data_IF_538651044256
#
_entry.id   IF_538651044256
#
_cell.length_a   1.000
_cell.length_b   1.000
_cell.length_c   1.000
_cell.angle_alpha   90.00
_cell.angle_beta   90.00
_cell.angle_gamma   90.00
#
_symmetry.space_group_name_H-M   'P 1'
#
loop_
_entity.id
_entity.type
_entity.pdbx_description
1 polymer ?
#
# COMPACT_ATOMS: atom_id res chain seq x y z
N UNK A 1 -16.61 0.62 -13.08
CA UNK A 1 -15.73 2.35 -12.57
C UNK A 1 -15.61 1.86 -10.89
N UNK A 2 -13.58 1.64 -10.97
CA UNK A 2 -12.92 1.54 -9.98
C UNK A 2 -13.29 3.43 -9.13
N UNK A 3 -13.52 3.21 -8.00
CA UNK A 3 -13.70 4.43 -7.47
C UNK A 3 -12.18 4.62 -7.12
N UNK A 4 -11.38 5.64 -7.33
CA UNK A 4 -10.08 5.75 -6.65
C UNK A 4 -10.71 6.48 -5.51
N UNK A 5 -10.04 5.95 -4.18
CA UNK A 5 -10.42 7.02 -3.20
C UNK A 5 -10.29 8.12 -3.36
N UNK A 6 -10.38 9.39 -2.71
CA UNK A 6 -8.97 10.42 -2.67
C UNK A 6 -8.27 10.61 -1.00
N UNK A 7 -7.28 10.83 -1.13
CA UNK A 7 -6.64 10.75 -0.02
C UNK A 7 -6.33 12.06 0.49
N UNK A 8 -6.43 12.39 1.37
CA UNK A 8 -6.65 14.02 2.28
C UNK A 8 -6.02 13.96 3.52
N UNK A 9 -5.28 14.68 3.80
CA UNK A 9 -5.01 14.92 4.86
C UNK A 9 -5.50 16.35 5.78
N UNK A 10 -5.84 16.76 6.80
CA UNK A 10 -6.46 17.75 7.91
C UNK A 10 -5.12 18.96 8.40
N UNK A 11 -4.74 20.00 7.89
CA UNK A 11 -3.62 20.90 8.33
C UNK A 11 -4.43 22.40 9.04
N UNK A 12 -3.43 22.09 10.42
CA UNK A 12 -3.63 23.17 11.19
C UNK A 12 -2.76 24.15 11.01
N UNK A 13 -3.05 25.68 11.12
CA UNK A 13 -1.79 26.20 11.47
C UNK A 13 -1.63 26.87 12.98
N UNK A 14 -0.64 26.37 13.75
CA UNK A 14 -0.18 25.73 14.55
C UNK A 14 0.16 27.42 15.74
N UNK A 15 0.71 28.06 14.71
CA UNK A 15 0.82 29.76 15.00
C UNK A 15 -0.50 30.48 15.57
N UNK A 16 -1.16 30.14 14.47
CA UNK A 16 -2.72 30.85 14.62
C UNK A 16 -3.32 30.54 16.06
N UNK A 17 -3.93 29.06 15.62
CA UNK A 17 -4.12 28.10 16.61
C UNK A 17 -3.83 28.21 18.38
N UNK A 18 -2.46 28.86 18.55
CA UNK A 18 -1.96 28.87 19.65
C UNK A 18 -2.01 30.38 20.36
N UNK A 19 -1.20 31.28 18.94
CA UNK A 19 -0.71 32.69 19.84
C UNK A 19 -1.76 33.81 18.58
N UNK A 20 -2.86 33.69 18.22
CA UNK A 20 -4.24 34.25 17.59
C UNK A 20 -5.29 33.80 18.17
N UNK A 21 -6.52 35.12 18.22
CA UNK A 21 -7.69 34.70 18.63
C UNK A 21 -8.26 34.44 16.92
N UNK A 22 -9.45 33.65 17.11
CA UNK A 22 -9.86 33.07 15.68
C UNK A 22 -11.34 33.06 15.86
N UNK A 23 -11.85 33.44 14.72
CA UNK A 23 -13.44 33.11 14.28
C UNK A 23 -13.68 31.60 14.18
N UNK A 24 -12.68 31.72 13.27
CA UNK A 24 -12.58 30.00 12.68
C UNK A 24 -11.64 29.46 12.76
N UNK A 25 -11.84 27.84 13.03
CA UNK A 25 -10.86 27.03 13.20
C UNK A 25 -9.72 27.04 12.41
N UNK A 26 -8.63 27.14 12.70
CA UNK A 26 -7.48 27.42 11.96
C UNK A 26 -6.85 26.52 10.93
N UNK A 27 -7.59 25.30 10.28
CA UNK A 27 -7.21 24.40 9.68
C UNK A 27 -8.51 24.07 8.69
N UNK A 28 -7.65 22.76 7.47
CA UNK A 28 -8.03 22.85 6.46
C UNK A 28 -7.75 21.53 6.01
N UNK A 29 -8.81 20.64 5.53
CA UNK A 29 -8.35 19.31 4.47
C UNK A 29 -7.72 19.87 2.85
N UNK A 30 -6.70 18.95 3.20
CA UNK A 30 -6.26 19.38 1.69
C UNK A 30 -5.97 17.86 0.74
N UNK A 31 -6.18 17.86 -0.42
CA UNK A 31 -5.59 16.54 -1.13
C UNK A 31 -4.71 16.09 -1.30
N UNK A 32 -3.57 14.64 -1.24
CA UNK A 32 -2.48 14.60 -1.55
C UNK A 32 -2.51 13.75 -2.50
N UNK A 33 -0.79 13.91 -2.97
CA UNK A 33 -0.12 14.74 -2.51
C UNK A 33 -0.48 16.46 -2.69
N UNK A 34 0.09 16.76 -1.61
CA UNK A 34 -0.16 18.83 -1.40
C UNK A 34 1.34 19.18 -1.90
N UNK A 35 0.77 20.73 -2.54
CA UNK A 35 1.68 21.60 -2.98
C UNK A 35 1.63 22.19 -1.62
N UNK A 36 3.12 23.08 -0.51
CA UNK A 36 2.83 23.69 0.06
C UNK A 36 2.86 24.67 -0.10
N UNK A 37 2.94 25.49 -1.52
CA UNK A 37 2.63 26.79 -1.67
C UNK A 37 0.86 26.65 -1.49
N UNK A 38 0.17 25.90 -1.85
CA UNK A 38 -1.32 25.60 -1.63
C UNK A 38 -1.83 25.89 -0.30
N UNK A 39 -0.90 25.34 0.60
CA UNK A 39 -1.24 25.45 2.20
C UNK A 39 -1.02 26.94 2.18
N UNK A 40 0.54 27.57 1.87
CA UNK A 40 0.54 28.80 2.61
C UNK A 40 -0.37 29.93 2.28
N UNK A 41 -1.12 29.42 0.96
CA UNK A 41 -2.20 30.52 0.45
C UNK A 41 -3.53 30.32 1.33
N UNK A 42 -4.06 29.06 1.45
CA UNK A 42 -5.09 28.73 1.84
C UNK A 42 -5.16 29.11 3.98
N UNK A 43 -4.14 29.07 4.43
CA UNK A 43 -4.06 28.70 5.72
C UNK A 43 -3.21 29.65 6.31
N UNK A 44 -1.95 30.56 5.53
CA UNK A 44 -1.42 31.66 5.43
C UNK A 44 -0.14 31.35 6.35
N UNK A 45 0.45 30.43 6.61
CA UNK A 45 1.48 29.63 6.60
C UNK A 45 2.69 30.64 6.26
N UNK A 46 4.03 30.75 6.71
CA UNK A 46 5.18 30.83 6.31
C UNK A 46 6.09 29.41 6.17
N UNK A 47 6.16 28.51 6.53
CA UNK A 47 6.78 27.50 6.55
C UNK A 47 6.43 26.12 7.45
N UNK A 48 6.96 25.32 7.22
CA UNK A 48 6.45 23.28 7.44
C UNK A 48 6.11 23.12 9.16
N UNK A 49 7.20 24.42 9.86
CA UNK A 49 7.05 24.54 11.16
C UNK A 49 5.78 24.67 11.51
N UNK A 50 5.22 25.77 11.01
CA UNK A 50 3.68 26.68 11.37
C UNK A 50 2.44 25.50 10.84
N UNK A 51 2.89 23.91 10.80
CA UNK A 51 1.37 23.18 11.06
C UNK A 51 1.60 22.11 11.18
N UNK A 52 0.54 21.24 11.60
CA UNK A 52 0.33 19.83 11.97
C UNK A 52 -0.66 19.26 11.76
N UNK A 53 0.06 18.40 11.41
CA UNK A 53 -1.17 17.40 10.74
C UNK A 53 -2.31 16.71 11.65
N UNK A 54 -3.69 17.17 11.92
CA UNK A 54 -4.23 16.74 13.02
C UNK A 54 -5.43 15.67 12.71
N UNK A 55 -5.53 14.99 10.96
CA UNK A 55 -6.39 14.50 11.15
C UNK A 55 -6.03 13.56 9.30
N UNK A 56 -6.74 12.62 9.05
CA UNK A 56 -6.08 11.87 7.72
C UNK A 56 -7.02 10.81 7.14
N UNK A 57 -7.88 11.05 5.78
CA UNK A 57 -8.07 10.00 5.40
C UNK A 57 -7.26 9.33 4.29
N UNK A 58 -6.88 8.22 4.31
CA UNK A 58 -5.41 7.73 3.74
C UNK A 58 -5.52 5.99 3.61
N UNK A 59 -5.75 5.48 2.64
CA UNK A 59 -5.73 3.79 2.85
C UNK A 59 -4.28 3.38 3.00
N UNK A 60 -3.91 4.17 3.91
CA UNK A 60 -2.83 3.83 5.06
C UNK A 60 -2.40 4.65 6.65
N UNK A 61 -1.69 3.98 7.40
CA UNK A 61 -2.11 4.75 8.56
C UNK A 61 -0.41 5.51 8.75
N UNK A 62 -0.62 6.78 8.68
CA UNK A 62 0.25 7.45 9.70
C UNK A 62 1.10 7.44 10.56
N UNK A 63 2.34 7.23 11.03
CA UNK A 63 2.95 7.83 12.45
C UNK A 63 3.35 9.04 12.97
N UNK A 64 3.10 9.24 13.96
CA UNK A 64 2.79 10.59 14.39
C UNK A 64 3.55 11.84 14.37
N UNK A 65 4.78 11.31 13.64
CA UNK A 65 5.88 12.35 13.93
C UNK A 65 6.16 12.72 12.19
N UNK A 66 5.20 12.26 11.04
CA UNK A 66 5.41 11.65 9.45
C UNK A 66 5.16 13.78 9.32
N UNK A 67 6.51 13.97 8.52
CA UNK A 67 6.59 15.22 7.83
C UNK A 67 5.51 15.40 6.45
N UNK A 68 5.49 16.45 5.49
CA UNK A 68 4.35 16.63 4.69
C UNK A 68 4.93 16.09 3.70
N UNK A 69 6.48 15.79 3.36
CA UNK A 69 7.56 15.38 2.31
C UNK A 69 6.89 14.02 1.85
N UNK A 70 6.83 13.53 3.57
CA UNK A 70 7.31 12.15 3.86
C UNK A 70 5.58 11.70 3.19
N UNK A 71 4.47 11.92 3.78
CA UNK A 71 3.14 11.82 3.53
C UNK A 71 2.88 12.12 2.14
N UNK A 72 3.57 13.08 1.31
CA UNK A 72 3.13 13.64 -0.47
C UNK A 72 3.99 12.03 -0.78
N UNK A 73 5.22 11.76 -0.33
CA UNK A 73 5.83 10.64 -1.27
C UNK A 73 5.52 9.34 -1.17
N UNK A 74 4.76 8.73 -0.26
CA UNK A 74 3.65 7.94 0.03
C UNK A 74 2.50 7.73 -0.84
N UNK A 75 1.78 8.91 -0.79
CA UNK A 75 0.61 9.10 -1.68
C UNK A 75 1.14 8.96 -2.90
N UNK A 76 2.49 9.33 -3.32
CA UNK A 76 2.26 9.09 -4.87
C UNK A 76 2.79 7.84 -4.97
N UNK A 77 3.01 7.24 -4.72
CA UNK A 77 3.96 5.92 -4.53
C UNK A 77 2.26 4.67 -4.27
N UNK A 78 1.35 5.10 -3.54
CA UNK A 78 0.07 4.24 -3.48
C UNK A 78 -0.66 4.97 -4.41
N UNK A 79 -0.50 6.44 -5.26
CA UNK A 79 -1.55 6.27 -6.47
C UNK A 79 -0.55 5.70 -7.70
N UNK A 80 0.24 5.31 -7.75
CA UNK A 80 0.99 4.53 -8.62
C UNK A 80 0.67 3.02 -8.68
N UNK A 81 0.15 2.47 -7.32
CA UNK A 81 -0.69 1.55 -6.81
C UNK A 81 -1.83 0.98 -7.55
N UNK A 82 -2.66 2.33 -7.49
CA UNK A 82 -4.37 1.77 -7.31
C UNK A 82 -4.43 1.58 -9.01
N UNK A 83 -5.12 0.53 -9.06
CA UNK A 83 -6.16 -0.23 -9.63
C UNK A 83 -4.94 -1.61 -10.07
N UNK A 84 -4.15 -1.93 -9.31
CA UNK A 84 -3.19 -2.91 -9.23
C UNK A 84 -3.93 -3.82 -7.91
N UNK A 85 -3.58 -5.10 -7.99
CA UNK A 85 -3.89 -6.18 -6.81
C UNK A 85 -3.76 -5.99 -5.82
N UNK A 86 -2.58 -5.56 -5.78
CA UNK A 86 -1.47 -5.31 -4.27
C UNK A 86 -2.32 -4.15 -3.53
N UNK A 87 -2.92 -3.11 -4.29
CA UNK A 87 -3.54 -1.70 -4.17
C UNK A 87 -4.87 -2.33 -2.98
N UNK A 88 -5.29 -3.07 -3.38
CA UNK A 88 -6.55 -3.72 -2.30
C UNK A 88 -6.03 -4.34 -1.60
N UNK A 89 -4.93 -4.96 -1.10
CA UNK A 89 -4.50 -5.77 -0.28
C UNK A 89 -3.36 -5.42 0.32
N UNK A 90 -2.84 -4.08 0.72
CA UNK A 90 -2.04 -3.09 0.82
C UNK A 90 -1.79 -3.70 2.61
N UNK A 91 -2.74 -3.38 3.26
CA UNK A 91 -3.04 -3.82 5.02
C UNK A 91 -2.47 -5.35 5.05
N UNK A 92 -3.23 -5.95 4.55
CA UNK A 92 -2.95 -7.54 4.60
C UNK A 92 -1.45 -8.18 4.49
N UNK A 93 -0.90 -7.39 3.29
CA UNK A 93 0.44 -7.68 2.64
C UNK A 93 1.14 -6.88 3.53
N UNK A 94 1.25 -5.81 4.09
CA UNK A 94 1.82 -5.06 4.99
C UNK A 94 1.78 -6.04 6.53
N UNK A 95 0.69 -6.29 6.61
CA UNK A 95 1.39 -6.82 7.91
C UNK A 95 1.99 -8.36 8.17
N UNK A 96 1.67 -8.91 7.15
CA UNK A 96 2.33 -10.40 6.98
C UNK A 96 3.52 -10.09 6.80
N UNK A 97 4.89 -9.28 6.66
CA UNK A 97 5.67 -9.59 6.23
C UNK A 97 6.75 -8.08 6.41
N UNK A 98 5.73 -6.60 6.85
CA UNK A 98 6.74 -5.69 7.18
C UNK A 98 5.88 -4.96 8.58
N UNK A 99 7.00 -4.64 9.13
CA UNK A 99 6.59 -3.60 10.59
C UNK A 99 6.57 -2.34 10.61
N UNK A 100 6.17 -1.94 9.28
CA UNK A 100 5.64 -0.32 8.90
C UNK A 100 5.42 -0.48 7.59
N UNK A 101 4.47 0.63 6.81
CA UNK A 101 3.76 0.58 5.87
C UNK A 101 4.89 1.43 5.25
N UNK A 102 5.90 1.82 5.75
CA UNK A 102 7.23 2.79 4.93
C UNK A 102 7.79 1.74 4.49
N UNK A 103 8.26 0.60 5.26
CA UNK A 103 9.07 -0.65 4.95
C UNK A 103 8.53 -1.38 3.89
N UNK A 104 7.15 -1.44 3.61
CA UNK A 104 5.85 -1.86 3.10
C UNK A 104 6.18 -1.56 1.31
N UNK A 105 6.30 -0.03 1.49
CA UNK A 105 6.30 0.75 0.64
C UNK A 105 8.08 0.59 -0.04
N UNK A 106 8.83 0.75 0.30
CA UNK A 106 10.28 0.35 0.20
C UNK A 106 10.52 -0.75 -0.59
N UNK A 107 9.91 -1.73 -0.26
CA UNK A 107 10.04 -3.44 -0.89
C UNK A 107 9.12 -3.67 -1.83
N UNK A 108 7.97 -2.89 -1.69
CA UNK A 108 6.83 -3.34 -2.48
C UNK A 108 6.89 -4.20 -4.24
N UNK A 109 8.28 -3.56 -4.92
CA UNK A 109 8.06 -3.87 -6.07
C UNK A 109 9.03 -5.44 -6.07
N UNK A 110 9.51 -6.05 -4.93
CA UNK A 110 10.17 -6.98 -4.55
C UNK A 110 8.84 -8.29 -4.47
N UNK A 111 7.62 -7.45 -4.53
CA UNK A 111 6.56 -8.58 -4.01
C UNK A 111 6.14 -9.16 -5.67
N UNK A 112 6.35 -10.43 -5.71
CA UNK A 112 5.25 -11.15 -6.34
C UNK A 112 3.92 -11.58 -6.72
N UNK A 113 3.06 -11.29 -7.62
CA UNK A 113 1.64 -11.59 -7.79
C UNK A 113 1.41 -12.60 -8.73
N UNK A 114 -0.17 -13.34 -8.50
CA UNK A 114 0.30 -14.66 -9.18
C UNK A 114 -1.28 -14.80 -9.40
N UNK A 115 -1.81 -14.42 -10.20
CA UNK A 115 -3.25 -14.32 -10.42
C UNK A 115 -4.29 -15.49 -10.33
N UNK A 116 -3.91 -16.37 -9.73
CA UNK A 116 -4.57 -17.58 -9.17
C UNK A 116 -5.47 -17.58 -7.25
N UNK A 117 -6.06 -18.52 -7.12
CA UNK A 117 -6.86 -18.43 -6.02
C UNK A 117 -6.74 -19.49 -4.91
N UNK A 118 -5.96 -20.58 -5.29
CA UNK A 118 -5.76 -21.29 -4.12
C UNK A 118 -4.49 -22.45 -4.41
N UNK A 119 -4.15 -23.66 -3.66
CA UNK A 119 -2.69 -24.16 -3.62
C UNK A 119 -2.84 -24.64 -5.23
N UNK A 120 -3.72 -25.49 -5.76
CA UNK A 120 -3.63 -26.39 -6.68
C UNK A 120 -3.58 -25.54 -8.00
N UNK A 121 -4.21 -24.61 -8.00
CA UNK A 121 -4.23 -23.63 -8.92
C UNK A 121 -2.77 -22.77 -9.44
N UNK A 122 -2.57 -22.69 -7.92
CA UNK A 122 -1.07 -21.66 -7.49
C UNK A 122 0.30 -22.93 -8.36
N UNK A 123 0.31 -24.41 -7.57
CA UNK A 123 1.00 -25.11 -8.06
C UNK A 123 0.92 -24.75 -9.61
N UNK A 124 -0.12 -25.68 -10.36
CA UNK A 124 -0.14 -25.34 -11.96
C UNK A 124 0.79 -24.58 -12.19
N UNK A 125 0.30 -23.32 -11.79
CA UNK A 125 0.85 -22.22 -12.19
C UNK A 125 2.55 -21.89 -11.80
N UNK A 126 2.82 -22.51 -10.74
CA UNK A 126 4.09 -22.36 -10.93
C UNK A 126 5.35 -23.39 -11.92
N UNK A 127 4.74 -24.82 -12.18
CA UNK A 127 5.09 -25.44 -12.57
C UNK A 127 5.02 -25.19 -14.06
N UNK A 128 3.89 -24.76 -14.51
CA UNK A 128 3.97 -25.00 -16.42
C UNK A 128 3.71 -23.65 -16.41
N UNK A 129 3.52 -22.56 -16.07
CA UNK A 129 3.94 -21.02 -16.51
C UNK A 129 5.58 -20.62 -16.15
N UNK A 130 5.37 -20.50 -14.80
CA UNK A 130 6.82 -19.62 -14.26
C UNK A 130 7.88 -20.71 -14.27
N UNK A 131 7.66 -21.74 -14.71
CA UNK A 131 8.70 -23.02 -14.72
C UNK A 131 9.71 -23.17 -13.80
N UNK A 132 9.36 -22.88 -12.34
CA UNK A 132 9.66 -23.32 -11.26
C UNK A 132 11.19 -23.99 -10.76
N UNK A 133 10.51 -25.46 -11.35
CA UNK A 133 11.18 -26.43 -11.47
C UNK A 133 12.04 -26.83 -13.01
N UNK A 134 12.11 -25.95 -13.74
CA UNK A 134 12.49 -26.15 -15.35
C UNK A 134 11.93 -26.17 -15.76
N UNK A 135 11.70 -27.02 -17.18
CA UNK A 135 10.98 -27.49 -17.95
C UNK A 135 10.63 -29.14 -17.85
N UNK A 136 9.16 -28.99 -17.64
CA UNK A 136 8.81 -30.61 -17.10
C UNK A 136 8.54 -31.14 -18.61
N UNK A 137 8.80 -32.08 -18.99
CA UNK A 137 8.28 -32.69 -20.10
C UNK A 137 6.60 -33.02 -20.19
N UNK A 138 6.24 -32.74 -21.69
CA UNK A 138 4.58 -32.66 -21.71
C UNK A 138 3.77 -33.92 -20.64
N UNK A 139 4.18 -34.84 -21.39
CA UNK A 139 4.11 -36.07 -20.44
C UNK A 139 3.86 -36.54 -19.20
N UNK A 140 4.30 -36.13 -17.89
CA UNK A 140 4.79 -35.79 -17.09
C UNK A 140 3.97 -34.74 -16.18
N UNK A 141 3.27 -34.12 -16.97
CA UNK A 141 2.58 -32.89 -16.01
C UNK A 141 1.28 -33.33 -15.66
N UNK A 142 0.42 -34.07 -16.59
CA UNK A 142 -0.88 -34.84 -16.32
C UNK A 142 -0.43 -35.88 -14.72
N UNK A 143 0.29 -36.20 -14.81
CA UNK A 143 0.94 -37.20 -13.01
C UNK A 143 1.97 -36.20 -12.17
N UNK A 144 1.72 -35.12 -12.27
CA UNK A 144 2.19 -34.12 -10.83
C UNK A 144 0.90 -34.15 -10.26
N UNK A 145 1.45 -34.27 -8.35
CA UNK A 145 0.42 -34.14 -8.03
C UNK A 145 0.01 -32.45 -7.45
N UNK A 146 -0.73 -31.69 -7.72
CA UNK A 146 -0.90 -30.17 -7.94
C UNK A 146 -1.65 -29.68 -6.49
N UNK A 147 -2.04 -30.82 -6.22
CA UNK A 147 -3.03 -30.67 -5.04
C UNK A 147 -1.98 -31.05 -3.65
N UNK A 148 -1.35 -31.88 -3.57
CA UNK A 148 -0.30 -32.22 -2.60
C UNK A 148 0.56 -30.65 -2.79
N UNK A 149 1.17 -30.16 -4.12
CA UNK A 149 2.24 -29.27 -4.02
C UNK A 149 1.35 -28.10 -2.94
N UNK A 150 -0.26 -27.65 -3.41
CA UNK A 150 -0.37 -26.49 -2.85
C UNK A 150 -0.83 -26.69 -2.00
N UNK A 151 -1.07 -27.86 -1.17
CA UNK A 151 -1.36 -28.15 0.35
C UNK A 151 0.03 -27.68 1.16
N UNK A 152 1.40 -27.66 0.69
CA UNK A 152 2.45 -27.07 1.27
C UNK A 152 2.84 -25.57 0.91
N UNK A 153 1.97 -25.35 -0.66
CA UNK A 153 2.62 -24.06 -0.38
C UNK A 153 1.60 -22.95 0.39
N UNK A 154 0.20 -23.27 0.78
CA UNK A 154 -0.94 -22.90 1.57
C UNK A 154 -0.05 -22.39 2.69
N UNK A 155 0.85 -23.67 3.31
CA UNK A 155 0.94 -23.46 4.60
C UNK A 155 2.41 -22.53 4.98
N UNK A 156 2.73 -22.26 3.50
CA UNK A 156 4.03 -21.62 3.55
C UNK A 156 4.55 -20.29 3.81
N UNK A 157 5.02 -19.35 4.62
CA UNK A 157 5.10 -18.29 5.05
C UNK A 157 5.46 -17.08 4.06
N UNK A 158 5.98 -17.70 3.22
CA UNK A 158 6.57 -16.84 1.56
C UNK A 158 4.91 -16.73 1.15
N UNK A 159 4.07 -17.26 1.10
CA UNK A 159 2.81 -16.79 0.09
C UNK A 159 1.81 -16.20 1.36
N UNK A 160 1.40 -15.52 0.66
CA UNK A 160 -0.27 -15.06 1.00
C UNK A 160 -1.56 -15.28 0.01
N UNK A 161 -2.67 -16.03 0.65
CA UNK A 161 -3.69 -16.29 -0.13
C UNK A 161 -4.69 -14.96 0.01
N UNK A 162 -5.18 -14.09 -0.94
CA UNK A 162 -5.83 -13.61 -0.56
C UNK A 162 -7.46 -13.68 -1.89
N UNK A 163 -8.01 -12.82 -1.59
CA UNK A 163 -9.56 -12.59 -2.44
C UNK A 163 -9.12 -12.57 -4.01
N UNK A 164 -7.95 -11.41 -4.16
CA UNK A 164 -7.57 -10.82 -5.12
C UNK A 164 -6.77 -11.40 -5.74
N UNK A 165 -6.12 -13.05 -5.11
CA UNK A 165 -5.04 -13.54 -6.05
C UNK A 165 -4.13 -13.68 -4.79
N UNK A 166 -2.71 -13.93 -5.13
CA UNK A 166 -1.73 -14.82 -4.52
C UNK A 166 -0.69 -13.85 -4.37
N UNK A 167 0.56 -13.58 -2.89
CA UNK A 167 1.19 -12.41 -3.28
C UNK A 167 2.59 -13.16 -2.84
N UNK A 168 3.61 -13.63 -2.88
CA UNK A 168 5.08 -13.85 -2.50
C UNK A 168 6.20 -12.81 -2.38
N UNK A 169 6.54 -13.19 -1.00
CA UNK A 169 7.65 -12.25 -0.43
C UNK A 169 8.42 -13.32 0.20
N UNK A 170 9.52 -12.53 0.12
CA UNK A 170 10.83 -13.47 0.67
C UNK A 170 11.72 -12.53 0.94
#
# INVERSE_FOLDING_TARGET
>A
MILIEEMKIYILNTTRFYHEDFEEYPGAWFSCPVDFEEIRERLGVQSEEEIEIEDYELPFPLEGNTRLWEINALCRMVQEMQGTPLYYEMDVVQKRWFSSFTEFIDHKDQIRYYPVQDGEALARYLVQEVQLFGEVHPDLLNHIDYAAIGRELETSENYLFTDNGIFYYR
#
